data_IF_295315753920
#
_entry.id   IF_295315753920
#
_cell.length_a   1.000
_cell.length_b   1.000
_cell.length_c   1.000
_cell.angle_alpha   90.00
_cell.angle_beta   90.00
_cell.angle_gamma   90.00
#
_symmetry.space_group_name_H-M   'P 1'
#
loop_
_entity.id
_entity.type
_entity.pdbx_description
1 polymer ?
#
# COMPACT_ATOMS: atom_id res chain seq x y z
N UNK A 1 -12.99 -18.62 -3.31
CA UNK A 1 -12.61 -17.20 -2.85
C UNK A 1 -10.82 -16.86 -3.25
N UNK A 2 -10.58 -16.03 -4.24
CA UNK A 2 -9.04 -16.30 -4.68
C UNK A 2 -8.35 -15.11 -3.71
N UNK A 3 -7.52 -15.63 -3.14
CA UNK A 3 -6.87 -15.05 -2.16
C UNK A 3 -5.41 -13.96 -2.98
N UNK A 4 -5.70 -14.18 -4.05
CA UNK A 4 -4.85 -13.29 -4.98
C UNK A 4 -5.04 -11.61 -4.95
N UNK A 5 -6.46 -11.42 -4.63
CA UNK A 5 -6.92 -10.30 -4.90
C UNK A 5 -6.32 -8.81 -3.42
N UNK A 6 -5.57 -9.51 -2.24
CA UNK A 6 -5.50 -9.05 -1.48
C UNK A 6 -3.62 -8.25 -1.23
N UNK A 7 -3.11 -8.72 -2.29
CA UNK A 7 -1.71 -8.42 -2.12
C UNK A 7 -1.67 -7.51 -3.42
N UNK A 8 -0.71 -6.17 -2.79
CA UNK A 8 -0.37 -5.31 -3.86
C UNK A 8 1.27 -5.26 -3.67
N UNK A 9 2.02 -5.20 -5.04
CA UNK A 9 3.31 -5.32 -5.56
C UNK A 9 4.21 -4.25 -6.28
N UNK A 10 4.88 -3.45 -5.61
CA UNK A 10 5.63 -3.08 -6.48
C UNK A 10 6.95 -2.50 -6.47
N UNK A 11 7.49 -2.04 -7.35
CA UNK A 11 8.92 -1.98 -7.36
C UNK A 11 9.21 -0.42 -6.64
N UNK A 12 10.06 -0.22 -5.89
CA UNK A 12 10.59 0.93 -5.45
C UNK A 12 11.18 2.03 -6.50
N UNK A 13 10.26 3.07 -6.70
CA UNK A 13 11.27 3.70 -7.60
C UNK A 13 12.39 4.49 -7.26
N UNK A 14 13.09 4.22 -6.25
CA UNK A 14 14.04 5.41 -5.85
C UNK A 14 15.35 4.12 -5.40
N UNK A 15 14.78 3.03 -4.63
CA UNK A 15 16.23 2.04 -4.60
C UNK A 15 15.39 0.53 -5.24
N UNK A 16 14.78 0.42 -6.51
CA UNK A 16 14.70 -0.80 -7.11
C UNK A 16 14.47 -2.29 -6.49
N UNK A 17 14.13 -1.69 -4.53
CA UNK A 17 13.56 -2.84 -3.92
C UNK A 17 11.93 -3.12 -4.35
N UNK A 18 11.79 -4.51 -4.39
CA UNK A 18 10.45 -5.22 -4.93
C UNK A 18 9.76 -5.23 -3.37
N UNK A 19 8.86 -4.44 -3.18
CA UNK A 19 7.68 -4.20 -2.02
C UNK A 19 6.21 -5.27 -2.10
N UNK A 20 6.40 -5.94 -1.70
CA UNK A 20 4.98 -6.72 -1.35
C UNK A 20 3.96 -6.26 -0.04
N UNK A 21 3.15 -5.87 0.25
CA UNK A 21 2.37 -5.18 0.90
C UNK A 21 0.71 -5.89 1.00
N UNK A 22 0.11 -6.94 1.48
CA UNK A 22 -1.04 -7.20 1.88
C UNK A 22 -2.07 -6.65 2.19
N UNK A 23 -3.34 -5.94 1.89
CA UNK A 23 -3.86 -5.64 2.50
C UNK A 23 -4.16 -5.16 3.94
N UNK A 24 -3.94 -5.91 4.80
CA UNK A 24 -3.90 -5.74 5.97
C UNK A 24 -2.94 -5.32 6.82
N UNK A 25 -1.75 -5.54 5.80
CA UNK A 25 -0.22 -4.93 6.57
C UNK A 25 -0.50 -3.26 5.67
N UNK A 26 -1.21 -2.96 4.93
CA UNK A 26 -1.16 -1.74 4.82
C UNK A 26 -3.07 -0.80 5.23
N UNK A 27 -3.73 -1.85 5.78
CA UNK A 27 -4.68 -1.19 7.25
C UNK A 27 -3.89 -0.96 8.20
N UNK A 28 -2.77 -1.71 8.56
CA UNK A 28 -2.12 -1.46 9.84
C UNK A 28 -1.14 -0.60 9.91
N UNK A 29 -0.31 -0.53 8.76
CA UNK A 29 1.05 -0.09 8.95
C UNK A 29 1.08 1.40 7.53
N UNK A 30 -0.20 1.36 6.82
CA UNK A 30 -0.51 2.79 6.25
C UNK A 30 -0.85 3.49 6.89
N UNK A 31 -0.04 4.98 6.23
CA UNK A 31 -1.11 5.71 7.42
C UNK A 31 -1.81 6.04 6.38
N UNK A 32 -2.83 6.87 6.60
CA UNK A 32 -4.05 6.68 5.81
C UNK A 32 -4.18 8.33 5.16
N UNK A 33 -4.08 8.95 4.45
CA UNK A 33 -4.37 9.75 2.96
C UNK A 33 -5.54 9.53 3.08
N UNK A 34 -6.86 10.54 3.46
CA UNK A 34 -7.97 10.80 3.57
C UNK A 34 -8.22 12.03 2.19
N UNK A 35 -8.76 11.45 1.00
CA UNK A 35 -8.88 12.16 -0.12
C UNK A 35 -10.17 12.26 -0.29
N UNK A 36 -11.09 13.48 -0.23
CA UNK A 36 -12.27 13.39 -0.55
C UNK A 36 -12.91 13.04 -1.56
N UNK A 37 -12.91 11.64 -2.29
CA UNK A 37 -13.47 10.93 -2.99
C UNK A 37 -14.33 10.11 -2.65
N UNK A 38 -15.73 9.64 -2.71
CA UNK A 38 -16.29 9.03 -2.16
C UNK A 38 -15.99 7.50 -2.18
N UNK A 39 -15.46 7.04 -2.64
CA UNK A 39 -15.31 5.68 -2.53
C UNK A 39 -14.01 4.85 -2.98
N UNK A 40 -12.79 6.13 -2.28
CA UNK A 40 -11.40 5.24 -2.77
C UNK A 40 -10.30 5.68 -1.78
N UNK A 41 -10.04 4.99 -0.56
CA UNK A 41 -9.01 5.41 0.30
C UNK A 41 -7.37 5.44 0.15
N UNK A 42 -6.84 6.33 -0.13
CA UNK A 42 -5.16 6.34 -0.43
C UNK A 42 -4.45 6.08 1.03
N UNK A 43 -3.41 4.81 0.73
CA UNK A 43 -2.81 4.39 1.65
C UNK A 43 -1.06 5.29 1.92
N UNK A 44 -0.42 5.84 2.62
CA UNK A 44 0.76 5.87 1.97
C UNK A 44 1.81 5.14 3.05
N UNK A 45 2.30 4.68 1.91
CA UNK A 45 3.37 2.91 3.08
C UNK A 45 5.25 3.46 2.52
N UNK A 46 5.32 3.19 3.66
CA UNK A 46 7.27 3.23 3.20
C UNK A 46 7.91 1.97 2.25
N UNK A 47 8.82 2.21 2.05
CA UNK A 47 9.60 1.02 0.80
C UNK A 47 10.03 0.11 2.46
N UNK A 48 9.66 -1.29 2.41
CA UNK A 48 10.72 -2.14 3.05
C UNK A 48 11.88 -2.85 2.79
N UNK A 49 12.43 -2.03 2.09
CA UNK A 49 13.93 -2.55 1.93
C UNK A 49 14.32 -2.29 3.10
N UNK A 50 15.15 -3.13 3.73
CA UNK A 50 15.89 -3.88 4.79
C UNK A 50 17.41 -2.19 4.79
N UNK A 51 17.71 -2.29 3.96
CA UNK A 51 19.30 -1.34 3.92
C UNK A 51 18.43 -0.09 4.34
N UNK A 52 17.23 0.29 4.36
CA UNK A 52 16.57 1.21 4.38
C UNK A 52 16.16 2.31 3.44
N UNK A 53 15.25 2.51 3.04
CA UNK A 53 14.80 4.09 2.22
C UNK A 53 13.53 4.53 2.37
N UNK A 54 14.03 5.96 2.46
CA UNK A 54 12.69 6.81 3.26
C UNK A 54 11.21 7.08 1.62
N UNK A 55 11.95 6.52 0.74
CA UNK A 55 10.44 6.80 0.07
C UNK A 55 9.05 5.92 0.14
N UNK A 56 8.28 7.03 0.32
CA UNK A 56 6.69 6.40 0.43
C UNK A 56 5.99 5.87 -0.90
N UNK A 57 5.38 4.95 -0.82
CA UNK A 57 4.08 4.48 -2.51
C UNK A 57 2.81 5.34 -1.71
N UNK A 58 2.23 5.83 -2.43
CA UNK A 58 0.63 5.82 -1.91
C UNK A 58 0.07 4.90 -3.26
N UNK A 59 -0.87 4.10 -2.31
CA UNK A 59 -1.72 3.03 -2.98
C UNK A 59 -3.12 3.17 -2.56
N UNK A 60 -4.29 3.55 -3.47
CA UNK A 60 -5.27 3.62 -3.50
C UNK A 60 -5.96 2.27 -3.27
N UNK A 61 -6.89 1.95 -1.95
CA UNK A 61 -7.88 0.52 -1.56
C UNK A 61 -9.03 1.09 -2.22
N UNK A 62 -9.92 0.24 -2.79
CA UNK A 62 -11.73 0.53 -2.78
C UNK A 62 -11.80 -0.22 -1.23
N UNK A 63 -12.94 0.51 -0.61
CA UNK A 63 -13.54 0.23 0.45
C UNK A 63 -14.03 -1.10 0.00
N UNK A 64 -14.25 -2.09 0.94
CA UNK A 64 -15.04 -3.13 0.98
C UNK A 64 -16.38 -2.90 1.20
N UNK A 65 -17.33 -2.26 0.84
CA UNK A 65 -18.64 -2.34 1.38
C UNK A 65 -19.46 -3.67 1.86
N UNK A 66 -19.41 -3.56 3.07
CA UNK A 66 -19.86 -4.88 4.10
C UNK A 66 -21.36 -5.29 3.65
#
# INVERSE_FOLDING_TARGET
>A
MSDNERTVQYTCLKCGYKNSWTRDEILQRGKEVIYRGEHEVIYSLRCKNPAGCPQRMRIALKRVEK
#
